data_IF_737937295874
#
_entry.id   IF_737937295874
#
_cell.length_a   1.000
_cell.length_b   1.000
_cell.length_c   1.000
_cell.angle_alpha   90.00
_cell.angle_beta   90.00
_cell.angle_gamma   90.00
#
_symmetry.space_group_name_H-M   'P 1'
#
loop_
_entity.id
_entity.type
_entity.pdbx_description
1 polymer ?
#
# COMPACT_ATOMS: atom_id res chain seq x y z
N UNK A 1 18.95 1.80 -0.12
CA UNK A 1 17.73 2.59 0.30
C UNK A 1 17.35 3.22 1.27
N UNK A 2 17.71 4.76 0.88
CA UNK A 2 17.40 6.01 2.08
C UNK A 2 16.16 5.43 3.23
N UNK A 3 15.98 6.14 4.00
CA UNK A 3 14.70 6.22 5.12
C UNK A 3 13.45 7.63 4.26
N UNK A 4 14.06 8.07 2.94
CA UNK A 4 13.59 9.27 2.35
C UNK A 4 12.76 8.69 1.16
N UNK A 5 14.16 7.54 0.52
CA UNK A 5 13.37 6.76 -0.48
C UNK A 5 12.39 6.23 -0.43
N UNK A 6 12.96 4.92 0.82
CA UNK A 6 11.68 3.85 1.45
C UNK A 6 10.16 5.10 1.48
N UNK A 7 10.19 6.20 2.06
CA UNK A 7 9.37 6.88 2.60
C UNK A 7 7.93 7.23 1.22
N UNK A 8 9.20 7.59 0.01
CA UNK A 8 8.89 8.17 -1.46
C UNK A 8 8.37 6.69 -1.86
N UNK A 9 8.71 5.65 -1.83
CA UNK A 9 8.41 4.15 -2.33
C UNK A 9 6.86 3.83 -1.54
N UNK A 10 7.24 3.57 -0.35
CA UNK A 10 6.09 3.25 0.35
C UNK A 10 4.79 4.09 0.00
N UNK A 11 4.27 5.42 0.02
CA UNK A 11 3.51 6.52 -0.38
C UNK A 11 3.05 6.14 -1.37
N UNK A 12 3.86 6.06 -2.98
CA UNK A 12 3.86 6.17 -3.72
C UNK A 12 2.94 5.03 -3.88
N UNK A 13 3.26 3.98 -3.68
CA UNK A 13 2.59 2.13 -3.56
C UNK A 13 1.66 2.53 -3.08
N UNK A 14 1.50 2.62 -1.86
CA UNK A 14 0.05 3.33 -0.95
C UNK A 14 -1.21 3.85 -1.93
N UNK A 15 -0.32 4.96 -2.24
CA UNK A 15 -1.51 6.14 -2.78
C UNK A 15 -1.76 5.19 -4.46
N UNK A 16 -0.67 4.36 -5.30
CA UNK A 16 -1.26 4.13 -6.73
C UNK A 16 -1.92 2.35 -6.73
N UNK A 17 -1.47 1.92 -5.73
CA UNK A 17 -2.55 0.73 -4.95
C UNK A 17 -3.89 1.20 -4.90
N UNK A 18 -4.38 2.09 -3.98
CA UNK A 18 -5.72 2.53 -3.68
C UNK A 18 -6.20 2.90 -4.71
N UNK A 19 -5.92 3.78 -5.98
CA UNK A 19 -6.23 4.40 -6.97
C UNK A 19 -6.68 3.98 -7.74
N UNK A 20 -5.30 2.81 -7.92
CA UNK A 20 -5.23 1.98 -10.00
C UNK A 20 -6.57 1.15 -9.28
N UNK A 21 -6.69 0.23 -7.94
CA UNK A 21 -7.41 -0.85 -7.67
C UNK A 21 -9.33 -0.01 -7.60
N UNK A 22 -9.09 0.79 -7.20
CA UNK A 22 -10.74 1.74 -7.24
C UNK A 22 -10.89 1.67 -8.76
N UNK A 23 -10.23 2.47 -9.64
CA UNK A 23 -10.41 2.98 -10.92
C UNK A 23 -10.42 1.47 -11.60
N UNK A 24 -9.74 0.22 -11.58
CA UNK A 24 -10.05 -1.16 -12.19
C UNK A 24 -11.12 -1.42 -11.58
N UNK A 25 -11.81 -1.56 -10.40
CA UNK A 25 -13.22 -2.01 -9.83
C UNK A 25 -14.13 -1.00 -10.39
N UNK A 26 -13.75 0.51 -10.51
CA UNK A 26 -14.80 1.28 -11.45
C UNK A 26 -14.68 0.78 -12.75
N UNK A 27 -14.24 0.31 -13.50
CA UNK A 27 -13.92 0.11 -14.83
C UNK A 27 -14.59 -1.82 -15.12
N UNK A 28 -14.07 -2.68 -13.90
CA UNK A 28 -14.48 -3.95 -14.14
C UNK A 28 -15.31 -4.91 -13.50
N UNK A 29 -15.89 -3.99 -12.71
CA UNK A 29 -16.76 -4.42 -11.32
C UNK A 29 -17.81 -3.57 -10.96
N UNK A 30 -17.85 -2.29 -11.48
CA UNK A 30 -18.82 -1.41 -11.08
C UNK A 30 -20.81 -1.73 -10.84
N UNK A 31 -21.06 -3.60 -11.44
CA UNK A 31 -22.28 -3.92 -10.86
C UNK A 31 -22.08 -4.98 -10.47
N UNK A 32 -22.45 -5.60 -9.06
CA UNK A 32 -22.79 -7.37 -8.30
C UNK A 32 -21.61 -7.84 -7.83
N UNK A 33 -21.91 -8.94 -7.37
CA UNK A 33 -21.09 -9.14 -5.91
C UNK A 33 -19.43 -9.71 -6.49
N UNK A 34 -19.52 -9.65 -8.31
CA UNK A 34 -17.60 -9.36 -8.23
C UNK A 34 -17.34 -8.53 -7.92
N UNK A 35 -17.93 -7.49 -7.52
CA UNK A 35 -17.08 -6.37 -6.76
C UNK A 35 -16.51 -6.54 -5.53
N UNK A 36 -16.89 -7.54 -4.43
CA UNK A 36 -16.35 -7.61 -3.05
C UNK A 36 -15.42 -8.76 -3.18
N UNK A 37 -15.10 -9.68 -4.65
CA UNK A 37 -14.04 -10.66 -4.73
C UNK A 37 -12.82 -10.16 -5.07
N UNK A 38 -13.16 -9.00 -6.15
CA UNK A 38 -12.04 -7.79 -6.85
C UNK A 38 -11.53 -7.13 -5.41
N UNK A 39 -11.89 -6.59 -4.67
CA UNK A 39 -12.11 -5.73 -3.89
C UNK A 39 -11.33 -6.51 -2.50
N UNK A 40 -11.65 -7.87 -2.33
CA UNK A 40 -10.52 -8.76 -1.47
C UNK A 40 -8.96 -9.01 -1.77
N UNK A 41 -9.08 -9.46 -3.42
CA UNK A 41 -8.27 -9.89 -4.32
C UNK A 41 -7.24 -8.55 -3.84
N UNK A 42 -7.64 -7.51 -3.97
CA UNK A 42 -6.83 -5.68 -4.32
C UNK A 42 -6.52 -6.20 -2.44
N UNK A 43 -7.42 -5.62 -1.78
CA UNK A 43 -6.95 -5.97 -0.40
C UNK A 43 -5.70 -6.70 -0.07
N UNK A 44 -6.13 -8.07 -0.29
CA UNK A 44 -4.73 -8.98 -0.35
C UNK A 44 -3.18 -8.54 -0.91
N UNK A 45 -3.57 -8.14 -2.29
CA UNK A 45 -2.71 -8.18 -3.01
C UNK A 45 -1.76 -6.98 -3.15
N UNK A 46 -2.25 -5.68 -2.63
CA UNK A 46 -1.51 -4.82 -2.05
C UNK A 46 -1.06 -4.26 -0.91
N UNK A 47 -1.49 -5.06 0.13
CA UNK A 47 -1.01 -5.38 1.54
C UNK A 47 0.68 -6.27 1.57
N UNK A 48 0.88 -7.11 0.35
CA UNK A 48 2.03 -7.73 0.05
C UNK A 48 2.83 -6.94 -0.17
N UNK A 49 3.28 -6.16 -0.96
CA UNK A 49 4.35 -5.35 -0.61
C UNK A 49 4.55 -4.26 0.22
N UNK A 50 3.35 -3.16 0.81
CA UNK A 50 3.49 -2.84 1.60
C UNK A 50 3.73 -3.54 3.11
N UNK A 51 3.47 -4.84 3.43
CA UNK A 51 4.27 -5.41 4.54
C UNK A 51 5.63 -5.85 4.43
N UNK A 52 6.14 -6.03 3.16
CA UNK A 52 7.33 -6.25 2.46
C UNK A 52 8.10 -5.08 2.91
N UNK A 53 7.86 -4.20 2.90
CA UNK A 53 8.61 -2.65 3.27
C UNK A 53 8.34 -2.84 4.23
N UNK A 54 7.69 -2.90 5.32
CA UNK A 54 7.37 -2.78 6.72
C UNK A 54 8.39 -3.54 7.46
N UNK A 55 8.22 -4.42 7.02
CA UNK A 55 9.50 -5.48 7.41
C UNK A 55 10.74 -5.39 6.76
N UNK A 56 11.21 -4.85 5.93
CA UNK A 56 12.19 -4.36 5.62
C UNK A 56 12.82 -3.03 6.43
N UNK A 57 12.12 -2.01 6.96
CA UNK A 57 12.07 -0.91 7.31
C UNK A 57 12.29 -1.21 9.06
N UNK A 58 11.60 -2.26 9.53
CA UNK A 58 11.64 -2.88 10.74
C UNK A 58 13.20 -3.29 10.85
N UNK A 59 14.51 -4.48 9.85
CA UNK A 59 15.05 -4.83 9.84
C UNK A 59 16.36 -3.87 9.27
N UNK A 60 16.15 -3.00 8.89
CA UNK A 60 16.91 -1.85 8.61
C UNK A 60 17.62 -1.22 9.56
N UNK A 61 16.57 -0.05 10.00
CA UNK A 61 17.34 0.48 11.12
C UNK A 61 16.09 1.51 11.73
N UNK A 62 15.63 2.07 12.61
CA UNK A 62 14.89 2.49 13.86
C UNK A 62 14.54 4.07 13.39
N UNK A 63 15.27 4.42 11.96
CA UNK A 63 14.44 5.31 10.96
C UNK A 63 13.80 5.19 10.33
N UNK A 64 14.06 3.73 9.53
CA UNK A 64 13.57 4.11 8.63
C UNK A 64 12.12 3.35 8.95
N UNK A 65 11.70 2.70 10.14
CA UNK A 65 10.61 2.44 10.53
C UNK A 65 9.86 3.50 11.42
N UNK A 66 10.60 4.63 11.12
CA UNK A 66 9.93 5.89 11.93
C UNK A 66 9.17 6.54 11.10
N UNK A 67 10.33 6.37 9.39
CA UNK A 67 9.89 7.10 8.19
C UNK A 67 8.04 6.29 7.98
N UNK A 68 7.96 5.08 7.91
CA UNK A 68 6.91 4.21 7.88
C UNK A 68 5.96 4.34 8.55
N UNK A 69 5.90 4.53 9.87
CA UNK A 69 5.22 4.84 10.51
C UNK A 69 4.56 6.40 10.60
N UNK A 70 5.24 7.31 10.40
CA UNK A 70 5.07 8.70 10.41
C UNK A 70 4.18 8.86 8.92
N UNK A 71 4.58 8.04 7.68
CA UNK A 71 2.90 8.09 6.53
C UNK A 71 1.99 7.23 7.25
N UNK A 72 2.09 6.12 7.74
CA UNK A 72 0.92 5.69 8.08
C UNK A 72 0.26 6.42 9.23
N UNK A 73 0.84 7.21 9.93
CA UNK A 73 0.33 7.83 11.00
C UNK A 73 -0.47 8.92 10.11
N UNK A 74 0.16 9.79 9.11
CA UNK A 74 -0.61 10.95 8.38
C UNK A 74 -1.24 11.01 7.04
N UNK A 75 -1.06 9.62 6.75
CA UNK A 75 -1.92 9.17 5.39
C UNK A 75 -2.75 8.34 5.53
N UNK A 76 -2.80 6.95 6.13
CA UNK A 76 -3.70 5.98 6.42
C UNK A 76 -4.90 6.38 7.17
#
# INVERSE_FOLDING_TARGET
MTPAQLGVLYKTWQHNFKYAIQKFMTKTGAKGPQRYFFNAIARSLGGVPLGAMEKYARRKSPEHEKVIETIKAKYW
#
